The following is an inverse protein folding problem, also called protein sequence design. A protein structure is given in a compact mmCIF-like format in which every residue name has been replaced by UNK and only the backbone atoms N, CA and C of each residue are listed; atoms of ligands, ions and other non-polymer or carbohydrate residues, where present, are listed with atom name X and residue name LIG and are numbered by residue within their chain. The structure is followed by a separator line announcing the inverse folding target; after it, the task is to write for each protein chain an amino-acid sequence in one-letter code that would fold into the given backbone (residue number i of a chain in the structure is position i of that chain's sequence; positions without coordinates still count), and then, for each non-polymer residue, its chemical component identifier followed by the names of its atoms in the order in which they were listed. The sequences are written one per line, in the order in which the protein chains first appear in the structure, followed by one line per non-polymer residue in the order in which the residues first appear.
data_IF_792908948561
#
_entry.id   IF_792908948561
#
_cell.length_a   1.000
_cell.length_b   1.000
_cell.length_c   1.000
_cell.angle_alpha   90.00
_cell.angle_beta   90.00
_cell.angle_gamma   90.00
#
_symmetry.space_group_name_H-M   'P 1'
#
loop_
_entity.id
_entity.type
_entity.pdbx_description
1 polymer ?
#
# COMPACT_ATOMS: atom_id res chain seq x y z
N UNK A 1 -15.59 1.76 -25.27
CA UNK A 1 -14.88 0.20 -25.28
C UNK A 1 -14.10 -0.11 -23.99
N UNK A 2 -13.43 1.42 -23.27
CA UNK A 2 -12.77 1.37 -22.12
C UNK A 2 -13.31 0.70 -21.14
N UNK A 3 -14.57 1.28 -20.46
CA UNK A 3 -15.00 1.07 -19.60
C UNK A 3 -15.79 -0.12 -19.07
N UNK A 4 -15.84 -1.16 -20.42
CA UNK A 4 -15.80 -2.74 -20.34
C UNK A 4 -14.88 -3.56 -19.65
N UNK A 5 -13.57 -2.72 -20.64
CA UNK A 5 -11.93 -3.40 -20.04
C UNK A 5 -12.09 -3.37 -17.91
N UNK A 6 -12.24 -1.79 -17.96
CA UNK A 6 -12.05 -1.26 -16.18
C UNK A 6 -13.20 -2.36 -15.26
N UNK A 7 -14.15 -2.54 -15.89
CA UNK A 7 -15.15 -3.43 -15.00
C UNK A 7 -14.33 -4.95 -15.17
N UNK A 8 -13.71 -5.62 -16.41
CA UNK A 8 -13.08 -6.84 -16.37
C UNK A 8 -12.32 -6.59 -15.10
N UNK A 9 -11.04 -5.82 -15.43
CA UNK A 9 -9.76 -5.93 -14.69
C UNK A 9 -9.99 -5.39 -13.75
N UNK A 10 -10.84 -5.21 -12.62
CA UNK A 10 -11.68 -4.81 -11.51
C UNK A 10 -12.26 -6.39 -11.00
N UNK A 11 -12.84 -7.35 -12.15
CA UNK A 11 -13.16 -8.64 -11.98
C UNK A 11 -12.01 -9.63 -11.51
N UNK A 12 -11.39 -9.29 -12.18
CA UNK A 12 -9.77 -10.22 -12.19
C UNK A 12 -9.19 -9.65 -11.06
N UNK A 13 -9.09 -8.39 -10.90
CA UNK A 13 -8.13 -7.88 -9.70
C UNK A 13 -8.85 -8.82 -8.16
N UNK A 14 -10.31 -8.85 -8.34
CA UNK A 14 -10.86 -9.63 -7.00
C UNK A 14 -10.79 -11.02 -7.02
N UNK A 15 -10.65 -11.60 -8.47
CA UNK A 15 -11.14 -13.05 -8.75
C UNK A 15 -9.22 -13.89 -7.91
N UNK A 16 -8.54 -12.65 -7.97
CA UNK A 16 -7.29 -13.50 -8.22
C UNK A 16 -6.75 -13.03 -6.80
N UNK A 17 -6.99 -11.90 -6.18
CA UNK A 17 -6.57 -11.19 -4.87
C UNK A 17 -7.40 -12.20 -3.44
N UNK A 18 -8.29 -11.95 -4.04
CA UNK A 18 -9.44 -13.17 -3.07
C UNK A 18 -8.46 -14.46 -2.40
N UNK A 19 -8.50 -15.00 -2.82
CA UNK A 19 -7.78 -16.79 -2.51
C UNK A 19 -6.38 -16.18 -1.93
N UNK A 20 -6.09 -15.60 -2.65
CA UNK A 20 -4.31 -14.78 -2.21
C UNK A 20 -4.59 -14.98 -0.89
N UNK A 21 -5.06 -13.53 -0.36
CA UNK A 21 -5.55 -13.14 0.92
C UNK A 21 -5.80 -13.91 1.54
N UNK A 22 -7.08 -14.84 1.42
CA UNK A 22 -7.38 -15.95 2.36
C UNK A 22 -6.22 -17.20 2.58
N UNK A 23 -5.28 -17.10 1.74
CA UNK A 23 -4.28 -18.29 1.65
C UNK A 23 -3.05 -17.49 3.03
N UNK A 24 -3.06 -16.02 2.59
CA UNK A 24 -2.13 -15.39 3.74
C UNK A 24 -2.75 -15.44 4.86
N UNK A 25 -3.70 -15.16 5.30
CA UNK A 25 -4.85 -15.02 6.42
C UNK A 25 -4.73 -16.29 7.07
N UNK A 26 -4.99 -17.60 6.21
CA UNK A 26 -4.48 -18.67 7.19
C UNK A 26 -3.44 -18.94 7.46
N UNK A 27 -2.20 -18.73 6.77
CA UNK A 27 -0.39 -18.38 7.00
C UNK A 27 -0.30 -17.41 8.35
N UNK A 28 -1.51 -16.89 8.93
CA UNK A 28 -1.27 -15.62 9.64
C UNK A 28 -0.25 -14.43 9.18
N UNK A 29 -0.02 -14.03 8.13
CA UNK A 29 0.54 -13.14 6.91
C UNK A 29 -0.32 -12.02 6.98
N UNK A 30 0.28 -10.78 6.58
CA UNK A 30 -0.41 -9.60 6.72
C UNK A 30 -0.75 -9.59 5.42
N UNK A 31 -2.57 -9.48 5.41
CA UNK A 31 -3.14 -9.04 3.88
C UNK A 31 -2.49 -8.09 3.17
N UNK A 32 -2.04 -7.40 3.60
CA UNK A 32 -1.14 -6.14 2.47
C UNK A 32 0.04 -6.76 1.96
N UNK A 33 0.48 -7.74 2.37
CA UNK A 33 1.59 -8.59 1.38
C UNK A 33 1.47 -9.38 0.52
N UNK A 34 -0.34 -9.92 0.38
CA UNK A 34 -0.90 -10.86 -0.12
C UNK A 34 -1.35 -10.12 -1.12
N UNK A 35 -2.05 -8.54 -1.11
CA UNK A 35 -2.62 -7.23 -2.22
C UNK A 35 -1.41 -7.45 -3.16
N UNK A 36 -0.18 -6.73 -2.53
CA UNK A 36 0.85 -6.85 -3.35
C UNK A 36 1.36 -7.75 -3.97
N UNK A 37 1.40 -8.86 -3.93
CA UNK A 37 1.84 -10.28 -4.35
C UNK A 37 0.89 -10.26 -5.41
N UNK A 38 -0.64 -10.31 -5.18
CA UNK A 38 -1.48 -10.56 -6.28
C UNK A 38 -1.09 -9.36 -7.33
N UNK A 39 -1.21 -8.23 -7.43
CA UNK A 39 -0.86 -7.40 -8.12
C UNK A 39 0.67 -6.91 -8.87
N UNK A 40 1.70 -7.78 -8.41
CA UNK A 40 2.95 -8.25 -8.89
C UNK A 40 2.58 -9.70 -9.99
N UNK A 41 1.81 -10.36 -9.51
CA UNK A 41 1.15 -11.39 -10.33
C UNK A 41 0.42 -11.00 -11.58
N UNK A 42 -0.97 -10.34 -11.46
CA UNK A 42 -1.79 -9.85 -12.65
C UNK A 42 -1.38 -8.68 -13.55
N UNK A 43 -0.30 -7.73 -12.61
CA UNK A 43 0.30 -6.50 -13.63
C UNK A 43 1.22 -6.45 -14.59
N UNK A 44 1.15 -5.28 -14.87
CA UNK A 44 2.34 -5.08 -16.33
C UNK A 44 3.59 -6.07 -16.47
N UNK A 45 4.16 -6.07 -15.30
CA UNK A 45 6.02 -6.87 -15.14
C UNK A 45 5.38 -8.41 -14.79
N UNK A 46 3.78 -8.93 -14.33
CA UNK A 46 3.43 -10.61 -14.22
C UNK A 46 3.04 -10.61 -15.75
N UNK A 47 1.45 -11.58 -15.11
CA UNK A 47 1.40 -12.08 -16.41
C UNK A 47 0.48 -10.89 -17.43
N UNK A 48 0.99 -10.05 -17.44
CA UNK A 48 -0.06 -8.48 -17.87
C UNK A 48 -1.86 -8.64 -18.51
N UNK A 49 -2.50 -9.20 -16.88
CA UNK A 49 -3.93 -9.46 -17.25
C UNK A 49 -4.55 -7.79 -17.12
N UNK A 50 -4.09 -6.99 -16.74
CA UNK A 50 -4.32 -5.84 -16.47
C UNK A 50 -4.27 -5.09 -17.94
N UNK A 51 -5.11 -4.46 -18.18
CA UNK A 51 -4.85 -3.72 -19.71
C UNK A 51 -5.04 -1.94 -19.25
N UNK A 52 -6.51 -2.04 -18.30
CA UNK A 52 -6.64 -0.46 -18.01
C UNK A 52 -5.65 0.11 -16.80
N UNK A 53 -4.68 0.35 -16.88
CA UNK A 53 -3.37 0.23 -15.80
C UNK A 53 -4.04 1.75 -15.15
N UNK A 54 -3.77 2.61 -16.55
CA UNK A 54 -3.91 3.68 -15.85
C UNK A 54 -5.35 4.46 -14.88
N UNK A 55 -6.32 4.02 -15.83
CA UNK A 55 -7.72 3.45 -15.51
C UNK A 55 -7.84 3.12 -14.01
N UNK A 56 -6.70 2.13 -13.32
CA UNK A 56 -7.22 1.97 -12.28
C UNK A 56 -6.02 2.06 -11.53
N UNK A 57 -5.49 3.04 -11.63
CA UNK A 57 -4.08 3.56 -11.18
C UNK A 57 -4.73 5.16 -10.14
N UNK A 58 -5.55 5.47 -10.79
CA UNK A 58 -6.70 6.14 -10.92
C UNK A 58 -7.57 6.04 -9.46
N UNK A 59 -7.65 5.07 -9.62
CA UNK A 59 -9.67 4.31 -8.88
C UNK A 59 -8.72 3.80 -7.90
N UNK A 60 -6.92 3.34 -7.82
CA UNK A 60 -6.26 3.43 -6.31
C UNK A 60 -5.87 4.57 -5.60
N UNK A 61 -5.99 5.05 -6.14
CA UNK A 61 -5.57 6.60 -5.43
C UNK A 61 -6.76 6.92 -4.65
N UNK A 62 -7.70 6.61 -5.63
CA UNK A 62 -9.10 7.66 -4.58
C UNK A 62 -9.28 6.40 -3.97
N UNK A 63 -9.13 5.10 -3.72
CA UNK A 63 -9.57 4.26 -2.82
C UNK A 63 -8.21 4.56 -1.72
N UNK A 64 -6.92 4.77 -1.74
CA UNK A 64 -6.20 5.07 -0.66
C UNK A 64 -6.66 6.53 -0.18
N UNK A 65 -7.18 7.83 -0.74
CA UNK A 65 -7.19 8.86 -0.46
C UNK A 65 -8.79 8.46 0.24
N UNK A 66 -9.59 7.60 0.48
CA UNK A 66 -10.53 7.67 0.91
C UNK A 66 -10.66 5.87 2.51
N UNK A 67 -9.50 5.52 2.34
CA UNK A 67 -9.09 5.02 3.68
C UNK A 67 -8.43 5.93 4.56
N UNK A 68 -7.13 6.83 4.07
CA UNK A 68 -6.61 7.66 4.90
C UNK A 68 -7.85 9.10 4.97
N UNK A 69 -8.67 9.27 4.75
CA UNK A 69 -9.99 10.08 5.43
C UNK A 69 -10.38 9.29 6.43
N UNK A 70 -10.64 7.83 5.86
CA UNK A 70 -11.49 7.07 7.27
C UNK A 70 -10.84 6.68 8.13
N UNK A 71 -9.83 6.36 7.79
CA UNK A 71 -8.00 6.46 9.45
C UNK A 71 -8.69 8.30 10.14
N UNK A 72 -8.11 8.91 8.97
CA UNK A 72 -8.43 10.14 10.10
C UNK A 72 -9.57 10.26 10.70
N UNK A 73 -11.17 10.24 10.59
CA UNK A 73 -12.26 9.94 11.00
C UNK A 73 -12.26 8.89 12.01
N UNK A 74 -11.48 8.27 12.00
CA UNK A 74 -11.68 6.94 13.48
C UNK A 74 -10.61 8.05 14.73
N UNK A 75 -9.27 8.58 13.93
CA UNK A 75 -9.16 9.40 15.06
C UNK A 75 -9.58 10.35 15.93
N UNK A 76 -9.21 10.67 16.90
CA UNK A 76 -10.14 11.87 17.70
C UNK A 76 -9.09 12.67 18.50
N UNK A 77 -9.12 14.42 18.56
CA UNK A 77 -8.21 14.99 19.14
C UNK A 77 -7.84 14.14 20.42
N UNK A 78 -9.21 13.76 21.15
CA UNK A 78 -8.65 13.11 22.51
C UNK A 78 -7.37 12.24 22.70
N UNK A 79 -7.68 11.13 22.01
CA UNK A 79 -6.70 9.96 21.61
C UNK A 79 -5.56 10.95 21.39
N UNK A 80 -5.33 11.90 19.96
CA UNK A 80 -4.32 12.35 20.02
C UNK A 80 -3.10 13.20 20.74
N UNK A 81 -4.02 14.29 21.65
CA UNK A 81 -3.36 14.44 23.06
C UNK A 81 -3.36 13.27 24.16
N UNK A 82 -3.73 12.28 24.31
CA UNK A 82 -3.24 11.02 25.10
C UNK A 82 -2.08 10.57 24.60
N UNK A 83 -2.04 10.30 23.13
CA UNK A 83 -0.63 9.73 22.87
C UNK A 83 0.50 10.77 21.89
N UNK A 84 0.36 11.82 22.41
CA UNK A 84 0.84 13.18 21.35
C UNK A 84 2.35 12.90 21.73
N UNK A 85 2.83 12.93 23.09
CA UNK A 85 4.27 13.09 23.71
C UNK A 85 4.93 12.07 23.17
N UNK A 86 4.50 10.53 23.21
CA UNK A 86 5.10 9.06 22.45
C UNK A 86 4.67 8.77 21.06
N UNK A 87 3.81 9.87 20.31
CA UNK A 87 4.20 10.47 18.60
C UNK A 87 5.42 11.18 18.29
N UNK A 88 5.17 12.17 18.93
CA UNK A 88 6.17 13.24 18.92
C UNK A 88 7.86 12.61 19.44
N UNK A 89 7.93 12.24 20.53
CA UNK A 89 9.29 11.69 21.00
C UNK A 89 10.02 10.25 19.80
N UNK A 90 8.73 9.46 20.38
CA UNK A 90 9.54 7.78 20.28
C UNK A 90 8.74 7.52 18.61
N UNK A 91 8.03 7.92 18.10
CA UNK A 91 7.56 7.90 17.05
C UNK A 91 8.22 9.32 16.03
N UNK A 92 8.60 10.21 16.31
CA UNK A 92 9.61 11.02 15.60
C UNK A 92 10.69 10.56 15.69
N UNK A 93 12.07 10.20 16.71
CA UNK A 93 12.84 9.61 16.58
C UNK A 93 13.19 8.26 15.99
N UNK A 94 12.05 8.00 15.88
CA UNK A 94 12.21 5.91 15.26
C UNK A 94 11.83 6.30 13.41
N UNK A 95 11.21 7.24 13.24
CA UNK A 95 11.30 8.28 12.18
C UNK A 95 12.77 8.74 11.45
N UNK A 96 12.87 9.81 12.19
CA UNK A 96 14.25 10.27 12.10
C UNK A 96 15.58 9.08 11.62
N UNK A 97 15.77 8.10 12.97
CA UNK A 97 16.74 7.16 12.73
C UNK A 97 16.73 6.17 11.44
N UNK A 98 15.28 5.40 11.37
CA UNK A 98 15.04 4.57 10.08
C UNK A 98 14.99 5.62 8.73
N UNK A 99 14.58 6.83 8.71
CA UNK A 99 15.45 7.24 7.32
C UNK A 99 16.93 7.69 7.10
N UNK A 100 17.84 8.45 8.30
CA UNK A 100 18.86 8.21 8.40
C UNK A 100 19.77 6.65 8.15
N UNK A 101 19.12 5.68 8.97
CA UNK A 101 19.90 4.47 8.48
C UNK A 101 19.92 3.87 6.59
N UNK A 102 18.31 4.12 6.35
CA UNK A 102 18.19 4.14 5.01
C UNK A 102 19.13 5.01 4.13
N UNK A 103 18.87 6.07 4.67
CA UNK A 103 19.74 6.83 3.76
C UNK A 103 21.20 6.73 3.53
N UNK A 104 22.10 6.35 5.10
CA UNK A 104 23.13 5.22 5.12
C UNK A 104 23.52 4.57 3.99
N UNK A 105 23.07 3.50 3.97
CA UNK A 105 22.63 2.65 3.52
C UNK A 105 23.20 2.56 1.62
N UNK A 106 21.59 3.29 1.56
CA UNK A 106 22.07 3.98 0.26
C UNK A 106 23.50 4.48 -0.50
N UNK A 107 23.87 5.51 0.57
CA UNK A 107 24.85 5.99 -0.13
C UNK A 107 26.10 5.10 0.31
N UNK A 108 26.35 4.10 0.82
CA UNK A 108 27.43 3.29 0.98
C UNK A 108 27.40 1.93 -0.42
N UNK A 109 26.16 1.88 -0.53
CA UNK A 109 25.91 0.92 -1.84
C UNK A 109 26.37 1.63 -3.22
N UNK A 110 26.52 2.61 -2.92
CA UNK A 110 27.11 3.67 -4.51
C UNK A 110 25.84 4.65 -5.05
N UNK A 111 24.52 4.14 -4.47
CA UNK A 111 23.49 4.61 -5.75
C UNK A 111 23.15 5.82 -5.61
N UNK A 112 23.39 6.83 -6.89
CA UNK A 112 23.11 7.91 -6.83
C UNK A 112 21.69 8.40 -5.92
N UNK A 113 21.84 9.26 -5.14
CA UNK A 113 21.16 9.97 -4.35
C UNK A 113 20.87 11.33 -4.97
N UNK A 114 19.86 11.39 -5.97
CA UNK A 114 19.76 12.52 -6.84
C UNK A 114 17.58 12.29 -6.75
#
# INVERSE_FOLDING_TARGET
MNEFLVIQDIVIILLVSLPIIFLFRKLNLPSLVGFLLAGMIIGPFGFKLIKAVDEIEVMAEIGVILLMFTIGLEVSFSQINRIKKFLLTAGGLQFFITSIIGFLIFYISGLPVN
#
